data_IF_589171917802
#
_entry.id   IF_589171917802
#
_cell.length_a   1.000
_cell.length_b   1.000
_cell.length_c   1.000
_cell.angle_alpha   90.00
_cell.angle_beta   90.00
_cell.angle_gamma   90.00
#
_symmetry.space_group_name_H-M   'P 1'
#
loop_
_entity.id
_entity.type
_entity.pdbx_description
1 polymer ?
#
# COMPACT_ATOMS: atom_id res chain seq x y z
N UNK A 1 -18.18 -32.56 12.98
CA UNK A 1 -17.42 -32.18 13.95
C UNK A 1 -16.81 -30.49 13.94
N UNK A 2 -17.71 -29.67 15.10
CA UNK A 2 -17.47 -28.29 15.27
C UNK A 2 -15.95 -27.56 15.93
N UNK A 3 -14.71 -27.59 15.26
CA UNK A 3 -13.87 -27.28 16.30
C UNK A 3 -14.32 -25.89 16.50
N UNK A 4 -14.89 -26.36 18.50
CA UNK A 4 -14.92 -24.94 19.29
C UNK A 4 -13.32 -24.31 19.36
N UNK A 5 -12.80 -22.84 18.67
CA UNK A 5 -12.07 -22.18 18.73
C UNK A 5 -11.95 -21.63 20.26
N UNK A 6 -10.94 -22.20 20.73
CA UNK A 6 -10.94 -21.62 22.00
C UNK A 6 -10.27 -20.20 22.36
N UNK A 7 -11.69 -18.96 22.20
CA UNK A 7 -10.95 -17.57 22.06
C UNK A 7 -10.34 -16.97 22.91
N UNK A 8 -10.15 -17.54 23.92
CA UNK A 8 -9.52 -17.19 25.41
C UNK A 8 -8.16 -17.75 24.96
N UNK A 9 -7.73 -18.55 24.58
CA UNK A 9 -6.29 -18.94 23.82
C UNK A 9 -6.14 -17.58 23.11
N UNK A 10 -6.52 -18.21 21.77
CA UNK A 10 -6.70 -17.06 20.58
C UNK A 10 -6.36 -15.60 21.29
N UNK A 11 -7.11 -14.73 22.27
CA UNK A 11 -6.77 -13.61 22.58
C UNK A 11 -5.52 -13.16 23.44
N UNK A 12 -4.96 -13.91 24.03
CA UNK A 12 -3.55 -14.22 24.73
C UNK A 12 -2.56 -14.04 23.45
N UNK A 13 -2.35 -14.90 22.63
CA UNK A 13 -1.48 -15.32 21.47
C UNK A 13 -1.66 -13.92 20.73
N UNK A 14 -2.63 -13.41 20.61
CA UNK A 14 -2.94 -11.76 19.58
C UNK A 14 -2.58 -10.57 20.52
N UNK A 15 -1.78 -10.27 22.02
CA UNK A 15 -1.70 -9.58 22.85
C UNK A 15 -0.37 -9.85 22.98
N UNK A 16 0.04 -10.67 23.29
CA UNK A 16 1.69 -11.21 22.91
C UNK A 16 2.50 -10.66 21.97
N UNK A 17 1.65 -10.97 20.70
CA UNK A 17 2.25 -10.87 19.28
C UNK A 17 2.03 -9.22 18.98
N UNK A 18 1.29 -8.80 19.85
CA UNK A 18 0.93 -7.15 19.48
C UNK A 18 1.99 -6.55 20.71
N UNK A 19 2.13 -7.18 21.86
CA UNK A 19 3.32 -6.47 22.95
C UNK A 19 4.73 -6.68 21.92
N UNK A 20 5.08 -7.88 21.52
CA UNK A 20 6.14 -8.29 20.54
C UNK A 20 6.52 -7.34 19.15
N UNK A 21 5.73 -6.49 18.86
CA UNK A 21 5.33 -5.45 17.49
C UNK A 21 5.82 -4.34 18.25
N UNK A 22 5.08 -3.72 19.18
CA UNK A 22 5.34 -2.63 20.18
C UNK A 22 6.74 -2.48 20.49
N UNK A 23 7.42 -3.62 20.89
CA UNK A 23 8.65 -3.62 21.72
C UNK A 23 9.86 -3.71 20.57
N UNK A 24 9.24 -3.91 18.85
CA UNK A 24 9.89 -3.88 18.05
C UNK A 24 9.87 -2.31 17.28
N UNK A 25 8.99 -1.78 17.92
CA UNK A 25 9.16 -0.60 16.99
C UNK A 25 9.33 0.44 18.00
N UNK A 26 9.35 0.39 19.21
CA UNK A 26 9.83 1.42 20.23
C UNK A 26 11.83 1.05 20.04
N UNK A 27 12.06 -0.10 19.51
CA UNK A 27 13.45 -0.42 19.40
C UNK A 27 13.71 0.45 18.07
N UNK A 28 13.12 0.68 17.23
CA UNK A 28 13.06 1.29 16.16
C UNK A 28 13.14 2.73 15.99
N UNK A 29 12.61 2.95 17.22
CA UNK A 29 12.44 4.12 17.40
C UNK A 29 11.05 5.10 16.28
N UNK A 30 10.23 4.26 15.92
CA UNK A 30 9.07 4.62 15.09
C UNK A 30 7.98 5.30 16.23
N UNK A 31 8.20 6.75 16.43
CA UNK A 31 7.27 7.09 17.57
C UNK A 31 5.71 7.09 17.19
N UNK A 32 5.11 6.64 18.46
CA UNK A 32 3.48 6.55 17.63
C UNK A 32 3.17 8.27 17.18
N UNK A 33 3.46 9.42 17.58
CA UNK A 33 3.54 10.57 17.26
C UNK A 33 3.57 10.60 15.49
N UNK A 34 4.76 10.32 15.17
CA UNK A 34 4.98 10.13 13.90
C UNK A 34 3.69 9.14 12.86
N UNK A 35 3.30 8.55 12.94
CA UNK A 35 2.32 7.93 12.67
C UNK A 35 0.99 8.88 12.69
N UNK A 36 0.55 8.46 13.94
CA UNK A 36 -0.53 10.02 13.96
C UNK A 36 -0.49 11.00 13.36
N UNK A 37 0.41 12.03 12.69
CA UNK A 37 1.02 12.63 11.99
C UNK A 37 0.53 12.07 10.46
N UNK A 38 1.14 11.08 9.95
CA UNK A 38 0.85 10.80 8.31
C UNK A 38 -0.56 10.26 8.62
N UNK A 39 -1.29 9.67 9.38
CA UNK A 39 -2.83 9.35 9.20
C UNK A 39 -3.55 10.42 9.26
N UNK A 40 -3.21 12.13 9.91
CA UNK A 40 -3.75 13.11 10.14
C UNK A 40 -3.67 13.63 8.88
N UNK A 41 -2.52 13.91 8.15
CA UNK A 41 -1.53 14.66 6.93
C UNK A 41 -2.98 13.48 5.23
N UNK A 42 -2.96 12.19 5.72
CA UNK A 42 -3.55 11.81 4.70
C UNK A 42 -5.24 12.00 5.19
N UNK A 43 -5.54 12.15 6.23
CA UNK A 43 -7.07 12.03 6.27
C UNK A 43 -7.57 13.76 5.75
N UNK A 44 -6.70 14.73 6.10
CA UNK A 44 -7.00 15.96 5.38
C UNK A 44 -6.95 16.04 3.80
N UNK A 45 -5.71 15.27 3.29
CA UNK A 45 -5.57 15.45 2.04
C UNK A 45 -6.85 15.07 1.32
N UNK A 46 -7.47 13.95 1.70
CA UNK A 46 -8.25 12.68 1.30
C UNK A 46 -10.00 13.88 1.38
N UNK A 47 -10.07 14.61 2.47
CA UNK A 47 -10.98 15.61 3.07
C UNK A 47 -11.35 16.56 1.62
N UNK A 48 -9.93 17.61 1.59
CA UNK A 48 -9.93 18.13 0.41
C UNK A 48 -10.06 17.55 -0.81
N UNK A 49 -9.65 16.91 -1.09
CA UNK A 49 -9.68 15.88 -2.86
C UNK A 49 -11.69 15.49 -2.88
N UNK A 50 -12.11 15.06 -1.81
CA UNK A 50 -13.45 15.14 -1.98
C UNK A 50 -14.25 16.31 -1.77
N UNK A 51 -13.41 17.54 -1.46
CA UNK A 51 -13.98 18.97 -1.19
C UNK A 51 -14.31 19.37 -2.49
N UNK A 52 -12.76 19.42 -3.14
CA UNK A 52 -12.98 19.82 -4.46
C UNK A 52 -13.65 18.96 -5.32
N UNK A 53 -14.00 17.79 -5.32
CA UNK A 53 -14.47 16.85 -6.66
C UNK A 53 -16.51 17.40 -5.94
N UNK A 54 -16.47 17.81 -5.24
CA UNK A 54 -18.39 17.94 -4.50
C UNK A 54 -18.43 19.05 -5.15
N UNK A 55 -17.09 20.31 -5.00
CA UNK A 55 -17.81 21.54 -5.84
C UNK A 55 -18.02 21.70 -7.15
N UNK A 56 -17.38 20.28 -7.83
CA UNK A 56 -17.79 19.94 -9.00
C UNK A 56 -18.48 20.25 -9.69
N UNK A 57 -19.70 19.67 -8.71
CA UNK A 57 -20.72 19.43 -9.13
C UNK A 57 -22.09 21.05 -9.52
N UNK A 58 -21.79 22.03 -8.58
CA UNK A 58 -22.38 23.02 -8.77
C UNK A 58 -22.11 24.23 -9.52
N UNK A 59 -20.40 23.71 -10.15
CA UNK A 59 -19.91 24.45 -11.20
C UNK A 59 -20.53 23.55 -12.36
N UNK A 60 -20.67 22.87 -12.69
CA UNK A 60 -20.93 22.02 -14.14
C UNK A 60 -22.37 22.18 -13.86
N UNK A 61 -23.19 22.05 -13.14
CA UNK A 61 -24.95 22.64 -13.01
C UNK A 61 -24.76 24.20 -13.69
N UNK A 62 -24.05 25.21 -13.07
CA UNK A 62 -24.57 26.30 -13.04
C UNK A 62 -23.87 26.60 -14.31
N UNK A 63 -23.01 25.98 -15.29
CA UNK A 63 -22.46 25.76 -16.40
C UNK A 63 -23.83 25.29 -17.89
N UNK A 64 -23.76 24.58 -17.00
CA UNK A 64 -24.95 24.19 -18.05
C UNK A 64 -26.67 25.02 -17.95
N UNK A 65 -26.94 24.76 -16.90
CA UNK A 65 -28.47 25.48 -16.26
C UNK A 65 -28.16 27.14 -16.72
N UNK A 66 -27.03 27.98 -16.25
CA UNK A 66 -27.25 29.12 -15.86
C UNK A 66 -27.28 29.68 -14.54
N UNK A 67 -27.94 28.73 -13.98
CA UNK A 67 -28.28 29.41 -12.47
C UNK A 67 -27.71 27.99 -11.59
N UNK A 68 -27.41 28.56 -10.30
CA UNK A 68 -26.54 27.91 -9.13
C UNK A 68 -27.72 28.05 -8.21
N UNK A 69 -28.50 26.21 -8.15
CA UNK A 69 -29.72 26.21 -7.44
C UNK A 69 -29.46 25.85 -5.87
N UNK A 70 -29.65 27.27 -5.03
CA UNK A 70 -29.32 26.94 -3.46
C UNK A 70 -29.35 25.46 -2.81
N UNK A 71 -30.25 25.05 -3.09
CA UNK A 71 -31.29 23.67 -2.71
C UNK A 71 -30.62 22.53 -2.39
N UNK A 72 -30.15 22.60 -4.10
CA UNK A 72 -29.68 20.70 -4.43
C UNK A 72 -28.64 20.02 -3.61
N UNK A 73 -27.67 20.82 -3.10
CA UNK A 73 -26.61 20.16 -2.41
C UNK A 73 -26.67 20.60 -0.53
N UNK A 74 -27.16 20.08 0.14
CA UNK A 74 -26.87 20.23 1.54
C UNK A 74 -25.34 20.79 2.14
N UNK A 75 -24.07 20.08 1.20
CA UNK A 75 -23.19 20.69 2.28
C UNK A 75 -22.66 21.57 1.47
N UNK A 76 -22.63 22.01 0.50
CA UNK A 76 -22.20 23.42 0.24
C UNK A 76 -23.71 24.82 0.04
N UNK A 77 -24.38 24.51 0.42
CA UNK A 77 -25.68 25.28 0.51
C UNK A 77 -25.03 26.62 1.63
N UNK A 78 -24.52 26.73 2.60
CA UNK A 78 -23.50 27.54 3.39
C UNK A 78 -22.82 28.49 2.74
N UNK A 79 -22.17 27.39 2.34
CA UNK A 79 -20.92 28.20 1.59
C UNK A 79 -21.62 29.17 0.41
N UNK A 80 -21.84 28.86 -0.48
CA UNK A 80 -22.82 29.29 -1.56
C UNK A 80 -24.19 30.35 -1.11
N UNK A 81 -24.42 30.33 -0.38
CA UNK A 81 -25.10 31.48 0.69
C UNK A 81 -24.45 32.31 0.45
N UNK A 82 -23.16 32.41 2.20
CA UNK A 82 -22.25 33.39 2.40
C UNK A 82 -21.80 34.03 1.12
N UNK A 83 -21.44 33.23 0.00
CA UNK A 83 -20.94 34.15 -1.04
C UNK A 83 -21.52 34.67 -1.92
N UNK A 84 -22.70 34.65 -1.93
CA UNK A 84 -23.68 34.87 -2.46
C UNK A 84 -24.19 36.50 -1.37
N UNK A 85 -24.41 36.26 -0.10
CA UNK A 85 -24.56 37.14 0.21
C UNK A 85 -23.62 38.55 0.51
N UNK A 86 -22.35 37.77 0.44
CA UNK A 86 -21.32 38.83 0.59
C UNK A 86 -21.48 40.42 -0.61
N UNK A 87 -22.10 39.95 -1.27
CA UNK A 87 -22.61 41.21 -2.58
C UNK A 87 -22.00 41.43 -3.48
N UNK A 88 -21.04 40.64 -3.45
CA UNK A 88 -19.45 41.12 -4.32
C UNK A 88 -19.55 40.51 -6.03
N UNK A 89 -20.61 39.45 -6.00
CA UNK A 89 -20.08 38.58 -6.94
C UNK A 89 -21.27 38.77 -7.28
N UNK A 90 -21.31 39.43 -9.26
CA UNK A 90 -22.71 38.79 -10.20
C UNK A 90 -22.63 37.15 -10.71
N UNK A 91 -23.74 36.84 -11.08
CA UNK A 91 -23.89 35.09 -11.57
C UNK A 91 -22.66 34.50 -11.99
N UNK A 92 -22.06 35.66 -12.94
CA UNK A 92 -20.99 35.09 -13.89
C UNK A 92 -19.68 34.86 -13.08
N UNK A 93 -19.45 35.91 -12.17
CA UNK A 93 -18.06 36.14 -11.22
C UNK A 93 -18.43 34.88 -9.85
N UNK A 94 -19.43 34.56 -9.57
CA UNK A 94 -19.67 33.00 -8.71
C UNK A 94 -19.20 31.77 -9.45
N UNK A 95 -19.47 31.74 -10.48
CA UNK A 95 -18.48 30.55 -11.35
C UNK A 95 -17.22 30.48 -11.06
N UNK A 96 -16.43 32.04 -11.27
CA UNK A 96 -15.44 32.10 -11.29
C UNK A 96 -14.54 31.54 -10.07
N UNK A 97 -15.43 32.59 -8.81
CA UNK A 97 -14.73 32.11 -7.80
C UNK A 97 -14.98 30.41 -7.03
N UNK A 98 -15.96 29.69 -7.22
CA UNK A 98 -16.11 28.54 -7.19
C UNK A 98 -14.81 27.63 -8.04
N UNK A 99 -14.87 27.73 -9.50
CA UNK A 99 -13.86 27.40 -9.84
C UNK A 99 -12.17 27.63 -9.43
N UNK A 100 -11.39 29.15 -8.98
CA UNK A 100 -10.75 28.96 -7.90
C UNK A 100 -11.02 28.26 -6.86
N UNK A 101 -11.87 28.23 -5.85
CA UNK A 101 -11.90 27.20 -4.65
C UNK A 101 -11.45 26.06 -5.02
N UNK A 102 -12.25 25.11 -6.29
CA UNK A 102 -11.66 23.50 -6.57
C UNK A 102 -10.01 24.05 -6.92
N UNK A 103 -9.63 24.95 -7.47
CA UNK A 103 -8.38 24.85 -7.85
C UNK A 103 -7.19 24.99 -6.71
N UNK A 104 -7.32 25.73 -5.72
CA UNK A 104 -7.20 25.74 -3.99
C UNK A 104 -7.20 24.89 -3.72
N UNK A 105 -8.05 23.81 -3.58
CA UNK A 105 -8.56 23.02 -2.89
C UNK A 105 -7.70 21.73 -3.49
N UNK A 106 -7.56 21.85 -4.42
CA UNK A 106 -6.91 20.61 -5.24
C UNK A 106 -5.35 20.97 -4.95
N UNK A 107 -4.78 21.91 -4.66
CA UNK A 107 -3.66 22.55 -4.64
C UNK A 107 -2.86 22.29 -3.65
N UNK A 108 -3.89 22.44 -2.47
CA UNK A 108 -4.01 21.99 -1.09
C UNK A 108 -3.37 20.42 -0.69
N UNK A 109 -5.04 19.81 -1.75
CA UNK A 109 -4.52 18.16 -1.25
C UNK A 109 -3.23 17.62 -1.83
N UNK A 110 -2.94 18.14 -3.51
CA UNK A 110 -1.72 18.27 -3.76
C UNK A 110 -0.61 17.91 -2.86
N UNK A 111 -0.23 19.31 -2.31
CA UNK A 111 0.51 19.69 -1.23
C UNK A 111 1.05 18.90 0.01
N UNK A 112 -1.02 18.57 0.71
CA UNK A 112 -1.04 17.32 1.75
C UNK A 112 -0.24 15.98 1.54
N UNK A 113 -0.70 15.58 0.23
CA UNK A 113 -0.50 14.27 0.13
C UNK A 113 1.39 14.16 -0.80
N UNK A 114 1.95 15.10 -0.86
CA UNK A 114 3.10 15.58 -1.22
C UNK A 114 4.17 15.54 0.02
N UNK A 115 3.82 16.12 0.77
CA UNK A 115 4.16 15.83 2.49
C UNK A 115 4.01 15.17 3.03
N UNK A 116 2.83 14.43 2.70
CA UNK A 116 3.05 13.00 3.82
C UNK A 116 3.56 11.78 3.21
N UNK A 117 4.07 12.19 1.70
CA UNK A 117 4.76 11.08 0.89
C UNK A 117 6.18 11.45 1.18
N UNK A 118 6.86 12.52 1.67
CA UNK A 118 8.05 12.43 1.76
C UNK A 118 8.22 12.47 3.65
N UNK A 119 7.04 12.41 4.52
CA UNK A 119 7.59 11.89 6.09
C UNK A 119 7.14 10.55 5.87
N UNK A 120 6.84 9.98 5.07
CA UNK A 120 6.94 8.00 4.89
C UNK A 120 8.10 7.75 4.29
N UNK A 121 8.76 8.32 3.59
CA UNK A 121 10.12 8.38 2.93
C UNK A 121 11.00 8.40 4.15
N UNK A 122 10.78 9.52 5.09
CA UNK A 122 11.89 10.08 5.95
C UNK A 122 12.28 9.02 6.98
N UNK A 123 11.07 8.06 7.52
CA UNK A 123 10.26 7.54 8.28
C UNK A 123 11.01 6.01 8.12
N UNK A 124 10.73 6.05 6.40
CA UNK A 124 11.20 4.19 6.49
C UNK A 124 12.76 4.28 6.51
N UNK A 125 13.47 5.24 5.60
CA UNK A 125 14.65 5.33 5.58
C UNK A 125 15.39 5.76 6.98
N UNK A 126 15.30 6.45 7.30
CA UNK A 126 15.38 6.40 9.12
C UNK A 126 15.10 5.15 9.98
N UNK A 127 14.40 4.74 10.17
CA UNK A 127 13.95 3.12 10.46
C UNK A 127 14.85 2.48 9.87
N UNK A 128 15.29 2.72 8.79
CA UNK A 128 15.98 1.16 8.03
C UNK A 128 17.22 1.19 8.27
N UNK A 129 17.87 2.36 8.45
CA UNK A 129 18.88 2.65 8.86
C UNK A 129 19.43 2.23 9.88
N UNK A 130 18.60 2.74 11.41
CA UNK A 130 18.59 2.33 11.99
C UNK A 130 18.11 0.79 12.66
N UNK A 131 17.64 0.28 12.03
CA UNK A 131 17.68 -1.60 11.71
C UNK A 131 18.94 -2.20 11.45
N UNK A 132 19.06 -1.41 10.30
CA UNK A 132 20.30 -2.05 9.97
C UNK A 132 21.82 -1.79 11.29
N UNK A 133 21.68 -1.03 11.44
CA UNK A 133 22.55 -0.69 13.19
C UNK A 133 22.46 -1.41 14.38
N UNK A 134 21.27 -1.79 14.37
CA UNK A 134 20.73 -2.59 15.28
C UNK A 134 21.33 -4.19 14.94
N UNK A 135 21.00 -4.46 13.65
CA UNK A 135 21.23 -6.22 13.38
C UNK A 135 23.04 -6.16 13.36
N UNK A 136 23.92 -5.12 13.06
CA UNK A 136 25.10 -4.98 12.80
C UNK A 136 25.55 -5.31 14.31
N UNK A 137 24.93 -4.30 15.13
CA UNK A 137 25.43 -3.92 16.57
C UNK A 137 25.49 -5.91 17.24
N UNK A 138 23.98 -6.50 16.84
CA UNK A 138 24.24 -7.81 17.47
C UNK A 138 24.48 -8.50 17.20
N UNK A 139 25.30 -8.62 15.34
CA UNK A 139 26.02 -9.69 14.90
C UNK A 139 27.47 -9.37 15.83
N UNK A 140 28.63 -8.55 15.37
CA UNK A 140 29.41 -7.66 16.14
C UNK A 140 29.40 -8.91 17.19
N UNK A 141 28.26 -9.26 18.09
CA UNK A 141 28.89 -10.08 19.49
C UNK A 141 28.42 -11.15 19.51
N UNK A 142 28.44 -11.74 18.37
CA UNK A 142 28.62 -12.86 18.17
C UNK A 142 30.00 -13.80 18.08
N UNK A 143 30.04 -14.77 18.57
CA UNK A 143 31.30 -15.97 18.52
C UNK A 143 31.85 -16.17 17.07
N UNK A 144 32.54 -16.70 16.71
CA UNK A 144 33.52 -17.38 15.65
C UNK A 144 32.49 -18.50 15.18
N UNK A 145 31.69 -18.94 16.15
CA UNK A 145 31.15 -20.50 15.61
C UNK A 145 29.98 -20.23 14.85
N UNK A 146 29.13 -18.74 14.83
CA UNK A 146 28.06 -18.47 14.33
C UNK A 146 28.45 -18.23 12.60
N UNK A 147 30.03 -17.64 12.64
CA UNK A 147 29.98 -17.11 11.58
C UNK A 147 30.28 -18.36 10.64
N UNK A 148 31.14 -19.27 10.87
CA UNK A 148 31.50 -20.67 10.57
C UNK A 148 29.89 -21.43 10.15
N UNK A 149 29.12 -21.30 10.81
CA UNK A 149 27.90 -21.96 10.58
C UNK A 149 26.72 -21.67 9.51
N UNK A 150 27.04 -20.58 8.95
CA UNK A 150 26.04 -19.26 8.64
C UNK A 150 26.72 -19.03 7.17
N UNK A 151 26.02 -19.09 6.03
CA UNK A 151 26.59 -18.20 4.71
C UNK A 151 26.72 -16.64 4.14
N UNK A 152 27.99 -16.27 4.29
CA UNK A 152 28.49 -14.82 4.11
C UNK A 152 27.28 -14.31 3.65
N UNK A 153 26.37 -15.22 2.23
CA UNK A 153 25.73 -14.46 0.97
C UNK A 153 23.95 -13.83 2.13
N UNK A 154 23.90 -15.08 3.26
CA UNK A 154 22.97 -14.65 3.93
C UNK A 154 22.64 -13.35 4.60
N UNK A 155 23.87 -13.59 5.65
CA UNK A 155 23.98 -12.42 6.64
C UNK A 155 23.74 -11.15 5.99
N UNK A 156 24.85 -10.96 4.67
CA UNK A 156 24.62 -10.14 4.05
C UNK A 156 23.28 -9.62 3.45
N UNK A 157 22.21 -10.86 2.77
CA UNK A 157 20.61 -10.07 2.79
C UNK A 157 20.23 -9.55 4.17
N UNK A 158 20.54 -10.34 4.94
CA UNK A 158 19.67 -10.29 6.14
C UNK A 158 19.72 -8.82 6.64
N UNK A 159 21.07 -8.05 6.72
CA UNK A 159 21.92 -6.71 6.93
C UNK A 159 20.96 -5.60 5.86
N UNK A 160 21.20 -6.18 4.30
CA UNK A 160 20.93 -5.24 3.95
C UNK A 160 19.61 -4.91 3.10
N UNK A 161 19.07 -6.26 2.58
CA UNK A 161 17.53 -5.89 2.01
C UNK A 161 16.25 -5.98 2.81
N UNK A 162 16.70 -7.23 4.01
CA UNK A 162 15.59 -7.36 4.76
C UNK A 162 14.68 -6.21 5.97
N UNK A 163 15.86 -5.38 6.43
CA UNK A 163 15.18 -4.05 6.48
C UNK A 163 14.42 -3.15 5.81
N UNK A 164 15.10 -3.33 4.64
CA UNK A 164 14.12 -2.16 3.37
C UNK A 164 13.48 -2.93 2.89
N UNK A 165 12.70 -3.93 2.90
CA UNK A 165 11.51 -5.14 2.62
C UNK A 165 10.64 -4.71 3.62
N UNK A 166 10.84 -4.09 5.15
CA UNK A 166 9.92 -4.06 6.17
C UNK A 166 9.49 -2.94 6.11
N UNK A 167 10.17 -1.92 5.56
CA UNK A 167 9.74 -0.18 5.84
C UNK A 167 9.30 -0.27 4.47
N UNK A 168 9.61 -0.68 3.54
CA UNK A 168 8.70 -0.37 2.30
C UNK A 168 7.34 -0.61 2.35
N UNK A 169 6.82 -1.92 3.22
CA UNK A 169 5.39 -1.80 3.98
C UNK A 169 4.99 -0.87 4.76
N UNK A 170 5.41 -0.03 4.49
CA UNK A 170 5.19 1.45 5.60
C UNK A 170 4.75 2.37 4.21
N UNK A 171 5.52 2.27 3.32
CA UNK A 171 4.83 3.17 2.19
C UNK A 171 3.82 2.34 1.85
N UNK A 172 3.68 1.29 1.23
CA UNK A 172 2.43 0.50 0.90
C UNK A 172 1.32 0.61 2.02
N UNK A 173 1.41 0.89 3.40
CA UNK A 173 0.64 0.96 4.47
C UNK A 173 -0.54 2.34 3.92
N UNK A 174 0.50 3.73 3.72
CA UNK A 174 0.58 4.89 3.89
C UNK A 174 -0.55 4.88 2.26
N UNK A 175 0.09 4.46 1.22
CA UNK A 175 -0.66 4.80 0.24
C UNK A 175 -2.17 3.64 0.12
N UNK A 176 -2.48 2.87 0.95
CA UNK A 176 -3.47 2.10 1.11
C UNK A 176 -4.56 2.81 2.33
N UNK A 177 -4.06 3.32 2.98
CA UNK A 177 -4.53 3.96 4.09
C UNK A 177 -5.12 5.44 3.27
N UNK A 178 -4.36 6.20 2.71
CA UNK A 178 -5.29 7.31 1.78
C UNK A 178 -6.18 7.06 1.14
N UNK A 179 -5.56 5.85 0.16
CA UNK A 179 -6.93 5.32 -0.67
C UNK A 179 -8.22 4.98 0.27
N UNK A 180 -7.86 4.33 1.08
CA UNK A 180 -9.25 4.26 2.23
C UNK A 180 -10.26 5.17 2.38
N UNK A 181 -9.31 6.48 2.67
CA UNK A 181 -9.94 7.80 3.12
C UNK A 181 -10.63 8.34 1.95
N UNK A 182 -9.82 8.38 1.06
CA UNK A 182 -10.57 9.06 -0.12
C UNK A 182 -12.02 8.63 -0.86
N UNK A 183 -11.67 6.98 -0.91
CA UNK A 183 -13.02 6.07 -0.89
C UNK A 183 -13.99 6.19 0.39
N UNK A 184 -13.50 6.84 1.10
CA UNK A 184 -14.62 6.34 2.10
C UNK A 184 -15.33 8.19 2.23
N UNK A 185 -14.48 9.21 1.76
CA UNK A 185 -15.15 10.43 1.54
C UNK A 185 -16.18 10.58 0.60
N UNK A 186 -15.78 9.98 -0.71
CA UNK A 186 -16.71 10.16 -1.77
C UNK A 186 -17.79 8.79 -1.85
N UNK A 187 -17.50 7.87 -1.05
CA UNK A 187 -18.70 7.62 -0.50
C UNK A 187 -19.83 8.01 0.22
N UNK A 188 -18.85 8.55 1.53
CA UNK A 188 -19.97 9.80 2.04
C UNK A 188 -20.67 10.75 1.24
N UNK A 189 -19.84 11.30 0.17
CA UNK A 189 -20.20 12.59 -1.03
C UNK A 189 -21.29 12.14 -1.54
N UNK A 190 -21.05 11.02 -1.90
CA UNK A 190 -22.78 10.39 -3.00
C UNK A 190 -23.22 9.84 -2.14
N UNK A 191 -23.42 9.66 -1.35
CA UNK A 191 -24.29 9.05 -0.22
C UNK A 191 -25.42 10.28 0.34
N UNK A 192 -24.86 11.45 0.41
CA UNK A 192 -25.06 13.06 0.41
C UNK A 192 -26.01 13.55 -0.42
N UNK A 193 -25.43 13.22 -1.52
CA UNK A 193 -26.20 13.39 -3.29
C UNK A 193 -27.37 12.50 -3.68
N UNK A 194 -27.41 11.60 -3.38
CA UNK A 194 -28.59 10.55 -3.75
C UNK A 194 -28.48 9.44 -3.70
N UNK A 195 -29.34 8.68 -2.72
CA UNK A 195 -29.34 7.39 -2.32
C UNK A 195 -29.45 6.25 -2.60
N UNK A 196 -30.20 6.89 -4.22
CA UNK A 196 -30.12 5.97 -5.43
C UNK A 196 -29.28 5.93 -6.42
N UNK A 197 -28.29 6.59 -6.44
CA UNK A 197 -27.04 6.52 -7.10
C UNK A 197 -26.14 5.42 -6.23
N UNK A 198 -26.21 5.83 -5.36
CA UNK A 198 -25.29 4.87 -3.87
C UNK A 198 -25.60 3.47 -4.33
N UNK A 199 -27.25 3.06 -4.01
CA UNK A 199 -27.31 1.81 -4.41
C UNK A 199 -26.81 1.01 -5.66
N UNK A 200 -27.12 2.06 -6.43
CA UNK A 200 -26.57 1.18 -8.02
C UNK A 200 -25.04 1.27 -8.03
N UNK A 201 -23.85 2.41 -7.65
CA UNK A 201 -22.77 2.12 -7.21
C UNK A 201 -22.17 0.81 -6.37
N UNK A 202 -23.24 0.79 -5.67
CA UNK A 202 -22.37 -0.52 -4.09
C UNK A 202 -22.82 -1.79 -5.16
N UNK A 203 -23.82 -1.78 -5.47
CA UNK A 203 -24.46 -2.96 -6.92
C UNK A 203 -22.72 -3.39 -7.74
N UNK A 204 -22.72 -2.37 -8.63
CA UNK A 204 -21.61 -2.01 -9.48
C UNK A 204 -19.87 -2.53 -8.88
N UNK A 205 -20.00 -1.92 -7.32
CA UNK A 205 -18.89 -2.47 -6.88
C UNK A 205 -18.85 -3.43 -6.15
N UNK A 206 -19.92 -3.86 -5.81
CA UNK A 206 -19.78 -5.62 -5.45
C UNK A 206 -19.78 -6.66 -6.21
N UNK A 207 -19.93 -6.76 -8.07
CA UNK A 207 -19.89 -7.06 -9.21
C UNK A 207 -18.24 -7.26 -9.31
N UNK A 208 -17.83 -5.71 -9.02
CA UNK A 208 -16.46 -5.61 -9.64
C UNK A 208 -15.32 -6.49 -8.35
N UNK A 209 -15.93 -6.70 -7.12
CA UNK A 209 -14.93 -6.87 -6.24
C UNK A 209 -15.01 -8.33 -5.80
N UNK A 210 -16.33 -9.30 -6.51
CA UNK A 210 -16.15 -10.10 -6.71
C UNK A 210 -15.15 -10.56 -8.07
N UNK A 211 -14.92 -9.72 -9.16
CA UNK A 211 -13.62 -9.83 -10.11
C UNK A 211 -12.45 -10.00 -9.61
N UNK A 212 -12.15 -9.05 -8.62
CA UNK A 212 -10.93 -8.78 -8.43
C UNK A 212 -10.72 -10.21 -7.29
N UNK A 213 -11.62 -10.20 -6.56
CA UNK A 213 -11.11 -11.44 -4.80
C UNK A 213 -10.99 -12.42 -6.26
N UNK A 214 -11.46 -13.30 -7.27
CA UNK A 214 -10.69 -13.94 -8.27
C UNK A 214 -9.67 -14.04 -8.36
N UNK A 215 -9.60 -12.84 -9.10
CA UNK A 215 -7.99 -12.64 -9.95
C UNK A 215 -6.97 -12.96 -8.47
N UNK A 216 -7.57 -11.93 -7.77
CA UNK A 216 -6.41 -12.30 -5.97
C UNK A 216 -6.00 -13.21 -5.73
N UNK A 217 -7.13 -14.12 -5.54
CA UNK A 217 -6.70 -15.40 -4.73
C UNK A 217 -6.03 -16.48 -6.04
N UNK A 218 -6.79 -16.36 -7.38
CA UNK A 218 -5.33 -17.10 -8.15
C UNK A 218 -4.10 -16.18 -8.29
N UNK A 219 -3.43 -15.19 -8.36
CA UNK A 219 -2.29 -14.56 -8.02
C UNK A 219 -2.23 -15.34 -6.78
N UNK A 220 -2.48 -14.97 -5.75
CA UNK A 220 -1.89 -15.56 -3.99
C UNK A 220 -1.81 -17.22 -4.55
N UNK A 221 -2.39 -17.73 -5.15
CA UNK A 221 -1.61 -19.44 -5.19
C UNK A 221 -0.50 -19.74 -6.20
N UNK A 222 -0.27 -18.88 -7.24
CA UNK A 222 0.64 -18.81 -8.18
C UNK A 222 1.83 -17.99 -7.44
N UNK A 223 1.73 -17.08 -6.88
CA UNK A 223 3.12 -16.46 -6.27
C UNK A 223 3.21 -17.71 -5.01
N UNK A 224 2.55 -18.33 -4.28
CA UNK A 224 2.78 -19.47 -3.48
C UNK A 224 3.54 -20.42 -3.90
N UNK A 225 3.16 -20.52 -5.31
CA UNK A 225 4.08 -21.99 -6.32
C UNK A 225 5.60 -21.23 -6.91
N UNK A 226 5.36 -20.13 -6.80
CA UNK A 226 6.31 -19.28 -7.47
C UNK A 226 7.81 -19.54 -6.32
N UNK A 227 7.40 -18.81 -5.40
CA UNK A 227 8.27 -19.06 -3.82
C UNK A 227 8.55 -20.07 -3.95
N UNK A 228 7.58 -21.39 -3.99
CA UNK A 228 8.20 -22.58 -3.69
C UNK A 228 9.49 -22.67 -4.66
N UNK A 229 9.04 -22.92 -6.20
CA UNK A 229 9.82 -23.16 -6.83
C UNK A 229 11.18 -22.49 -7.15
N UNK A 230 11.13 -21.42 -6.57
CA UNK A 230 12.57 -20.08 -6.80
C UNK A 230 13.54 -20.91 -5.30
N UNK A 231 12.66 -21.14 -4.19
CA UNK A 231 12.95 -22.10 -3.39
C UNK A 231 14.37 -23.68 -3.98
N UNK A 232 13.66 -24.06 -4.83
CA UNK A 232 14.09 -25.35 -4.92
C UNK A 232 15.12 -24.59 -5.99
N UNK A 233 15.69 -23.93 -7.27
CA UNK A 233 16.22 -23.07 -7.80
C UNK A 233 17.51 -22.68 -7.14
N UNK A 234 17.14 -22.23 -5.96
CA UNK A 234 18.46 -21.48 -5.03
C UNK A 234 19.05 -22.89 -4.36
N UNK A 235 18.63 -23.66 -3.95
CA UNK A 235 19.04 -25.05 -3.61
C UNK A 235 19.96 -25.41 -5.00
N UNK A 236 19.26 -25.78 -5.60
CA UNK A 236 20.05 -26.31 -6.84
C UNK A 236 21.06 -26.00 -7.34
N UNK A 237 21.22 -24.31 -7.24
CA UNK A 237 21.89 -23.77 -7.57
C UNK A 237 23.27 -23.77 -6.63
N UNK A 238 23.08 -23.86 -5.40
CA UNK A 238 23.51 -23.64 -4.05
C UNK A 238 24.71 -25.58 -3.87
N UNK A 239 23.79 -26.22 -4.74
CA UNK A 239 24.62 -27.58 -4.89
C UNK A 239 25.47 -27.24 -6.15
N UNK A 240 25.42 -27.13 -7.33
CA UNK A 240 25.97 -26.62 -8.32
C UNK A 240 27.33 -25.98 -8.12
N UNK A 241 27.12 -25.00 -7.45
CA UNK A 241 28.17 -23.96 -6.92
C UNK A 241 29.42 -25.17 -5.87
N UNK A 242 28.65 -25.60 -5.14
CA UNK A 242 29.34 -26.29 -4.16
C UNK A 242 30.07 -27.61 -4.64
N UNK A 243 29.27 -28.28 -5.67
CA UNK A 243 29.66 -29.47 -6.18
C UNK A 243 30.65 -29.51 -7.41
N UNK A 244 30.89 -27.79 -7.62
CA UNK A 244 31.71 -27.66 -9.38
C UNK A 244 32.80 -28.29 -9.37
N UNK A 245 33.77 -28.66 -8.42
CA UNK A 245 34.81 -29.34 -9.41
C UNK A 245 34.81 -31.18 -9.51
N UNK A 246 33.23 -31.62 -8.47
CA UNK A 246 33.05 -33.06 -9.05
C UNK A 246 32.14 -32.98 -10.52
N UNK A 247 31.22 -31.75 -10.63
CA UNK A 247 30.58 -31.37 -11.97
C UNK A 247 31.87 -31.65 -13.08
N UNK A 248 32.56 -30.59 -13.03
CA UNK A 248 34.04 -30.47 -13.82
C UNK A 248 34.60 -31.84 -14.04
N UNK A 249 34.68 -32.69 -13.12
CA UNK A 249 35.70 -34.35 -12.78
C UNK A 249 34.79 -34.94 -13.90
N UNK A 250 33.29 -35.17 -14.03
CA UNK A 250 32.55 -36.08 -14.57
C UNK A 250 31.89 -35.32 -16.07
N UNK A 251 32.89 -34.14 -16.43
CA UNK A 251 32.10 -33.21 -17.30
C UNK A 251 30.63 -33.44 -17.66
N UNK A 252 29.77 -33.00 -16.62
CA UNK A 252 28.10 -33.19 -16.84
C UNK A 252 27.96 -31.81 -16.35
N UNK A 253 28.63 -30.65 -16.89
CA UNK A 253 28.43 -29.44 -17.23
C UNK A 253 27.05 -28.97 -17.67
N UNK A 254 26.69 -30.09 -19.09
CA UNK A 254 25.60 -29.85 -20.20
C UNK A 254 24.68 -30.28 -19.56
N UNK A 255 24.82 -31.29 -18.27
CA UNK A 255 23.64 -32.32 -18.06
C UNK A 255 23.25 -30.83 -16.75
N UNK A 256 24.02 -30.31 -16.41
CA UNK A 256 23.07 -29.54 -15.01
C UNK A 256 22.68 -28.40 -15.41
N UNK A 257 23.43 -27.76 -16.74
CA UNK A 257 22.82 -26.20 -17.40
C UNK A 257 21.69 -26.51 -17.77
N UNK A 258 20.68 -27.61 -18.39
CA UNK A 258 19.50 -28.41 -19.42
C UNK A 258 18.97 -28.58 -17.93
N UNK A 259 19.35 -29.32 -16.66
CA UNK A 259 18.38 -29.40 -15.62
C UNK A 259 18.08 -28.09 -15.08
N UNK A 260 19.10 -26.79 -15.15
CA UNK A 260 18.50 -25.76 -14.23
C UNK A 260 17.75 -25.00 -15.27
N UNK A 261 17.99 -24.85 -16.67
CA UNK A 261 17.33 -24.22 -17.65
C UNK A 261 15.87 -24.82 -17.66
N UNK A 262 15.82 -26.15 -17.38
CA UNK A 262 13.99 -26.49 -17.49
C UNK A 262 13.19 -26.01 -16.32
N UNK A 263 14.17 -25.95 -14.83
CA UNK A 263 13.55 -25.57 -13.79
C UNK A 263 13.33 -23.98 -14.23
N UNK A 264 14.43 -22.97 -14.39
CA UNK A 264 14.05 -21.96 -14.82
C UNK A 264 13.51 -20.92 -15.69
N UNK A 265 12.98 -22.02 -16.96
CA UNK A 265 11.23 -21.95 -17.69
C UNK A 265 9.86 -21.95 -16.78
N UNK A 266 10.07 -22.80 -15.61
CA UNK A 266 8.46 -23.68 -14.81
C UNK A 266 8.66 -22.13 -14.69
N UNK A 267 9.52 -21.32 -13.82
CA UNK A 267 9.38 -20.49 -12.86
C UNK A 267 9.06 -19.63 -13.98
N UNK A 268 9.64 -19.05 -15.12
CA UNK A 268 9.41 -17.45 -15.78
C UNK A 268 7.75 -17.67 -16.51
N UNK A 269 7.43 -19.27 -16.98
CA UNK A 269 5.88 -19.18 -16.95
C UNK A 269 4.95 -18.87 -15.87
N UNK A 270 5.46 -19.01 -14.83
CA UNK A 270 4.30 -19.13 -13.67
C UNK A 270 4.49 -17.29 -12.92
N UNK A 271 5.37 -16.66 -13.54
CA UNK A 271 6.07 -14.75 -13.36
C UNK A 271 4.82 -14.43 -14.84
N UNK A 272 5.11 -15.32 -15.53
CA UNK A 272 4.50 -14.37 -16.88
C UNK A 272 3.20 -14.83 -16.47
N UNK A 273 2.65 -15.61 -16.18
CA UNK A 273 1.29 -16.13 -15.84
C UNK A 273 1.07 -14.99 -14.25
N UNK A 274 1.22 -14.48 -13.64
CA UNK A 274 1.04 -13.36 -12.94
C UNK A 274 1.37 -12.04 -13.50
N UNK A 275 2.21 -11.96 -14.33
CA UNK A 275 1.93 -10.47 -14.98
C UNK A 275 0.96 -10.56 -15.81
N UNK A 276 0.72 -11.30 -16.77
CA UNK A 276 -0.27 -11.01 -17.14
C UNK A 276 -1.72 -10.91 -16.28
N UNK A 277 -2.10 -12.06 -15.11
CA UNK A 277 -3.02 -11.86 -14.19
C UNK A 277 -3.01 -10.25 -13.58
N UNK A 278 -1.73 -10.04 -13.49
CA UNK A 278 -2.08 -8.80 -12.59
C UNK A 278 -2.36 -7.17 -13.56
N UNK A 279 -2.21 -7.63 -14.74
CA UNK A 279 -3.00 -6.75 -15.92
C UNK A 279 -4.19 -6.45 -16.18
N UNK A 280 -4.66 -7.41 -15.80
CA UNK A 280 -6.17 -7.93 -15.65
C UNK A 280 -7.07 -7.13 -14.47
#
# INVERSE_FOLDING_TARGET
>A
MKKRINLTARYYELKDKFKQINDFFSKVEIKYNQLSILILLSLLASLFDAFSIGLLIPVLKGVIEGCIDENQIILYREIIIYLKKSGVFSEKNLLFVLTGLIFIAAVIHQLLEYSARIKTCNISRNSTHKLRQLILSKYLKFGKTFFDNNNYSYLQTLILDFPEKIFNLFILLRKYLTFFFVQFFYFILILLISWKMTVFLLIAFLILHMGILRIYKSIQQASKRAIHAIKQINQKVYNILTCMPLIKVYHQEEYEYQAFSAQSKSIANIEIYMDKKSLL
#
